data_IF_627974189316
#
_entry.id   IF_627974189316
#
_cell.length_a   1.000
_cell.length_b   1.000
_cell.length_c   1.000
_cell.angle_alpha   90.00
_cell.angle_beta   90.00
_cell.angle_gamma   90.00
#
_symmetry.space_group_name_H-M   'P 1'
#
loop_
_entity.id
_entity.type
_entity.pdbx_description
1 polymer ?
#
# COMPACT_ATOMS: atom_id res chain seq x y z
N UNK A 1 -22.46 -21.53 -22.67
CA UNK A 1 -21.54 -20.71 -22.73
C UNK A 1 -21.87 -19.44 -21.10
N UNK A 2 -20.84 -19.94 -19.95
CA UNK A 2 -20.99 -19.04 -19.32
C UNK A 2 -19.73 -18.10 -18.93
N UNK A 3 -19.84 -17.05 -19.00
CA UNK A 3 -19.00 -15.77 -18.94
C UNK A 3 -18.72 -15.41 -17.31
N UNK A 4 -17.43 -15.86 -16.91
CA UNK A 4 -16.87 -15.98 -15.38
C UNK A 4 -16.41 -14.05 -15.27
N UNK A 5 -16.94 -13.65 -14.66
CA UNK A 5 -17.03 -12.36 -13.79
C UNK A 5 -16.52 -12.22 -12.31
N UNK A 6 -15.57 -11.71 -12.28
CA UNK A 6 -14.80 -11.67 -10.94
C UNK A 6 -14.68 -10.58 -10.06
N UNK A 7 -15.43 -10.23 -9.10
CA UNK A 7 -14.83 -8.91 -8.46
C UNK A 7 -14.26 -9.29 -7.36
N UNK A 8 -12.90 -8.19 -7.41
CA UNK A 8 -12.13 -8.08 -5.98
C UNK A 8 -11.43 -7.28 -6.04
N UNK A 9 -10.61 -7.09 -5.20
CA UNK A 9 -9.66 -5.82 -4.07
C UNK A 9 -8.60 -5.69 -5.10
N UNK A 10 -8.09 -4.88 -4.36
CA UNK A 10 -6.36 -4.97 -4.85
C UNK A 10 -5.53 -6.59 -4.50
N UNK A 11 -5.88 -6.95 -3.58
CA UNK A 11 -5.10 -8.42 -3.15
C UNK A 11 -4.49 -9.24 -4.69
N UNK A 12 -6.27 -9.02 -5.80
CA UNK A 12 -5.44 -9.97 -6.77
C UNK A 12 -4.88 -8.99 -7.88
N UNK A 13 -4.26 -7.95 -7.52
CA UNK A 13 -2.90 -7.55 -8.30
C UNK A 13 -1.81 -8.01 -7.99
N UNK A 14 -1.76 -8.76 -6.55
CA UNK A 14 -0.35 -9.50 -6.41
C UNK A 14 -0.40 -10.57 -5.82
N UNK A 15 -1.28 -10.74 -4.60
CA UNK A 15 -0.77 -12.15 -4.28
C UNK A 15 -1.56 -12.96 -4.15
N UNK A 16 -2.85 -12.82 -5.50
CA UNK A 16 -3.63 -13.78 -6.13
C UNK A 16 -3.15 -13.84 -7.53
N UNK A 17 -3.18 -15.12 -8.34
CA UNK A 17 -3.37 -15.42 -9.56
C UNK A 17 -4.85 -15.87 -10.17
N UNK A 18 -5.37 -15.13 -10.62
CA UNK A 18 -6.70 -15.66 -11.25
C UNK A 18 -5.99 -16.02 -12.89
N UNK A 19 -6.37 -17.29 -13.15
CA UNK A 19 -6.20 -18.19 -14.40
C UNK A 19 -7.37 -17.01 -15.29
N UNK A 20 -6.80 -16.75 -16.67
CA UNK A 20 -7.87 -17.27 -17.90
C UNK A 20 -8.25 -15.98 -17.83
N UNK A 21 -7.57 -14.72 -17.38
CA UNK A 21 -8.51 -13.38 -17.53
C UNK A 21 -7.94 -12.59 -18.32
N UNK A 22 -9.18 -12.15 -19.42
CA UNK A 22 -8.54 -11.68 -20.77
C UNK A 22 -9.24 -10.06 -20.82
N UNK A 23 -9.73 -9.66 -19.61
CA UNK A 23 -10.55 -8.39 -19.73
C UNK A 23 -10.18 -8.32 -17.91
N UNK A 24 -9.53 -6.73 -17.84
CA UNK A 24 -9.47 -5.87 -16.28
C UNK A 24 -10.32 -5.10 -16.67
N UNK A 25 -11.41 -4.31 -15.36
CA UNK A 25 -12.10 -3.31 -15.83
C UNK A 25 -11.21 -2.39 -14.15
N UNK A 26 -10.46 -1.57 -14.11
CA UNK A 26 -9.71 -0.57 -13.65
C UNK A 26 -10.55 0.47 -13.33
N UNK A 27 -11.06 0.42 -11.60
CA UNK A 27 -11.52 2.19 -11.22
C UNK A 27 -10.28 2.91 -11.00
N UNK A 28 -9.02 2.65 -10.91
CA UNK A 28 -8.43 3.49 -10.21
C UNK A 28 -8.18 3.68 -9.16
N UNK A 29 -9.02 2.67 -7.92
CA UNK A 29 -9.03 2.95 -6.72
C UNK A 29 -8.86 2.31 -5.63
N UNK A 30 -8.09 2.42 -4.54
CA UNK A 30 -8.40 1.70 -3.59
C UNK A 30 -8.35 2.05 -2.58
N UNK A 31 -8.41 0.90 -1.44
CA UNK A 31 -8.55 1.46 -0.04
C UNK A 31 -7.08 1.23 0.32
N UNK A 32 -6.68 2.49 1.05
CA UNK A 32 -5.08 2.48 1.60
C UNK A 32 -5.36 2.80 2.93
N UNK A 33 -4.26 2.01 4.20
CA UNK A 33 -4.34 2.44 5.60
C UNK A 33 -3.34 3.38 5.34
N UNK A 34 -4.08 4.19 6.49
CA UNK A 34 -3.13 5.80 6.77
C UNK A 34 -3.09 5.26 8.41
N UNK A 35 -1.78 5.80 8.66
CA UNK A 35 -2.14 6.09 10.40
C UNK A 35 -1.76 7.65 10.37
N UNK A 36 -2.47 8.04 11.52
CA UNK A 36 -2.23 9.57 11.80
C UNK A 36 -1.43 9.52 13.15
N UNK A 37 -0.15 9.81 13.34
CA UNK A 37 0.31 9.96 14.22
C UNK A 37 0.17 11.09 15.67
N UNK A 38 -0.72 12.11 15.30
CA UNK A 38 -0.82 13.56 15.55
C UNK A 38 -2.08 12.70 16.61
N UNK A 39 -3.05 12.32 16.46
CA UNK A 39 -4.53 11.68 16.25
C UNK A 39 -4.82 10.12 17.28
N UNK A 40 -3.51 9.68 17.18
CA UNK A 40 -3.24 7.88 16.76
C UNK A 40 -4.84 7.37 16.27
N UNK A 41 -4.75 7.58 15.18
CA UNK A 41 -6.20 7.25 14.36
C UNK A 41 -5.56 6.53 13.06
N UNK A 42 -6.24 5.41 12.77
CA UNK A 42 -6.10 4.52 11.59
C UNK A 42 -7.33 4.55 10.84
N UNK A 43 -7.09 5.25 9.73
CA UNK A 43 -7.92 5.53 8.97
C UNK A 43 -7.77 4.63 7.48
N UNK A 44 -8.97 4.32 6.78
CA UNK A 44 -8.97 3.56 5.45
C UNK A 44 -9.80 3.77 4.58
N UNK A 45 -9.44 5.61 3.87
CA UNK A 45 -9.26 5.85 2.61
C UNK A 45 -9.70 5.35 1.10
N UNK A 46 -10.57 5.80 0.72
CA UNK A 46 -10.15 5.92 -0.50
C UNK A 46 -9.68 6.65 -1.48
N UNK A 47 -8.35 6.15 -2.51
CA UNK A 47 -7.47 7.01 -2.71
C UNK A 47 -7.14 6.68 -4.44
N UNK A 48 -6.44 7.38 -5.34
CA UNK A 48 -6.24 6.96 -6.51
C UNK A 48 -5.09 5.99 -6.37
N UNK A 49 -4.90 4.82 -7.39
CA UNK A 49 -4.09 3.94 -7.27
C UNK A 49 -2.72 5.17 -7.97
N UNK A 50 -1.11 4.57 -7.21
CA UNK A 50 0.19 4.86 -8.20
C UNK A 50 -0.01 4.25 -9.37
N UNK A 51 0.55 4.91 -10.28
CA UNK A 51 0.87 4.50 -12.06
C UNK A 51 1.34 3.35 -11.58
N UNK A 52 2.44 2.55 -10.89
CA UNK A 52 2.81 1.38 -11.10
C UNK A 52 1.92 0.39 -10.72
N UNK A 53 0.55 0.49 -9.40
CA UNK A 53 -0.42 -0.30 -9.34
C UNK A 53 -1.28 -0.51 -10.54
N UNK A 54 -1.48 0.73 -11.12
CA UNK A 54 -2.14 0.61 -12.15
C UNK A 54 -1.30 -0.37 -13.96
N UNK A 55 -0.30 -0.19 -13.44
CA UNK A 55 0.35 -1.16 -14.56
C UNK A 55 0.21 -2.54 -14.38
N UNK A 56 0.06 -3.02 -13.04
CA UNK A 56 0.61 -4.10 -12.65
C UNK A 56 -0.69 -4.75 -12.71
N UNK A 57 -2.01 -4.11 -12.62
CA UNK A 57 -3.64 -4.00 -12.67
C UNK A 57 -3.69 -4.24 -13.97
N UNK A 58 -3.46 -3.86 -15.53
CA UNK A 58 -3.22 -3.83 -16.53
C UNK A 58 -2.33 -5.40 -17.13
N UNK A 59 -1.32 -5.56 -16.13
CA UNK A 59 -1.02 -6.90 -16.52
C UNK A 59 -1.55 -8.63 -16.20
N UNK A 60 -2.63 -8.55 -15.71
CA UNK A 60 -3.55 -8.97 -15.12
C UNK A 60 -4.03 -9.95 -16.12
N UNK A 61 -4.57 -9.15 -17.38
CA UNK A 61 -5.21 -9.56 -18.68
C UNK A 61 -3.77 -9.63 -19.76
N UNK A 62 -2.36 -9.42 -19.62
CA UNK A 62 -1.86 -9.89 -21.11
C UNK A 62 -1.30 -11.41 -21.17
N UNK A 63 -1.61 -12.42 -19.87
CA UNK A 63 -0.46 -13.43 -19.60
C UNK A 63 -0.59 -14.32 -20.70
N UNK A 64 -2.15 -14.66 -21.38
CA UNK A 64 -2.40 -15.97 -22.03
C UNK A 64 -2.71 -15.17 -23.51
N UNK A 65 -2.95 -14.40 -23.59
CA UNK A 65 -3.41 -13.60 -25.03
C UNK A 65 -3.44 -12.20 -24.93
N UNK A 66 -4.18 -11.64 -26.09
CA UNK A 66 -4.44 -9.96 -26.47
C UNK A 66 -5.20 -9.64 -25.35
N UNK A 67 -4.89 -9.35 -23.96
CA UNK A 67 -6.00 -9.18 -23.17
C UNK A 67 -6.32 -7.68 -23.44
N UNK A 68 -7.63 -6.85 -22.64
CA UNK A 68 -7.50 -5.39 -22.49
C UNK A 68 -7.75 -5.31 -21.11
N UNK A 69 -7.34 -4.29 -20.71
CA UNK A 69 -7.24 -3.02 -19.49
C UNK A 69 -8.61 -2.18 -20.15
N UNK A 70 -9.28 -2.12 -19.43
CA UNK A 70 -10.03 -0.59 -19.64
C UNK A 70 -10.10 -0.22 -18.10
N UNK A 71 -9.60 0.95 -18.61
CA UNK A 71 -9.38 2.48 -17.06
C UNK A 71 -10.64 3.10 -16.85
N UNK A 72 -11.02 3.21 -15.93
CA UNK A 72 -12.60 4.12 -15.61
C UNK A 72 -12.15 5.11 -15.24
N UNK A 73 -11.17 6.18 -15.88
CA UNK A 73 -10.12 7.65 -15.50
C UNK A 73 -9.48 7.63 -16.53
N UNK A 74 -9.01 9.31 -17.28
CA UNK A 74 -8.69 9.23 -18.23
C UNK A 74 -6.93 9.35 -17.96
N UNK A 75 -6.65 9.47 -19.51
CA UNK A 75 -4.82 9.45 -19.22
C UNK A 75 -4.04 10.42 -18.49
N UNK A 76 -4.99 11.72 -18.30
CA UNK A 76 -4.15 12.61 -17.72
C UNK A 76 -4.25 12.56 -16.03
N UNK A 77 -5.19 11.98 -15.47
CA UNK A 77 -5.74 11.29 -14.62
C UNK A 77 -4.45 10.35 -13.95
N UNK A 78 -4.24 9.41 -14.52
CA UNK A 78 -3.61 8.69 -14.52
C UNK A 78 -1.58 9.27 -14.63
N UNK A 79 -1.35 9.86 -15.48
CA UNK A 79 -0.09 10.56 -15.58
C UNK A 79 0.19 11.77 -14.80
N UNK A 80 -0.87 12.12 -13.79
CA UNK A 80 -0.72 12.96 -12.54
C UNK A 80 -0.99 12.44 -11.75
N UNK A 81 -0.52 11.29 -11.15
CA UNK A 81 -0.69 10.23 -10.14
C UNK A 81 0.93 9.85 -9.50
N UNK A 82 0.85 9.66 -8.16
CA UNK A 82 2.66 9.04 -7.89
C UNK A 82 3.21 7.90 -8.66
N UNK A 83 3.85 7.65 -9.17
CA UNK A 83 4.73 6.55 -9.76
C UNK A 83 4.70 5.37 -8.67
N UNK A 84 5.04 5.46 -7.53
CA UNK A 84 4.82 4.37 -6.82
C UNK A 84 3.92 4.78 -5.56
N UNK A 85 3.00 3.76 -4.76
CA UNK A 85 2.64 3.85 -3.59
C UNK A 85 3.64 4.06 -2.21
N UNK A 86 3.73 5.43 -1.78
CA UNK A 86 4.68 4.94 -0.34
C UNK A 86 4.51 4.15 0.22
N UNK A 87 6.08 3.66 0.67
CA UNK A 87 6.20 2.00 1.52
C UNK A 87 4.93 2.22 3.25
N UNK A 88 4.90 1.06 3.46
CA UNK A 88 4.08 0.98 4.44
C UNK A 88 5.01 1.45 5.53
N UNK A 89 5.91 1.26 6.22
CA UNK A 89 6.63 1.80 6.72
C UNK A 89 6.61 3.63 7.18
N UNK A 90 6.23 4.45 5.76
CA UNK A 90 5.72 5.63 5.81
C UNK A 90 4.49 6.01 6.01
N UNK A 91 3.96 5.26 6.19
CA UNK A 91 2.41 4.94 6.17
C UNK A 91 1.36 4.64 7.61
N UNK A 92 2.26 3.63 8.16
CA UNK A 92 1.50 2.55 9.39
C UNK A 92 2.13 3.48 10.99
N UNK A 93 1.85 3.01 11.79
CA UNK A 93 2.36 2.87 13.99
C UNK A 93 3.47 1.93 13.33
N UNK A 94 4.62 3.32 14.02
CA UNK A 94 5.60 2.39 14.21
C UNK A 94 6.08 1.74 15.52
N UNK A 95 4.92 1.96 16.49
CA UNK A 95 5.36 1.82 17.99
C UNK A 95 5.65 0.27 18.20
N UNK A 96 5.32 -1.04 17.14
CA UNK A 96 5.73 -2.16 17.09
C UNK A 96 6.69 -2.42 16.81
N UNK A 97 7.42 -1.87 15.38
CA UNK A 97 8.52 -2.15 15.23
C UNK A 97 9.85 -1.41 16.12
N UNK A 98 9.43 -0.42 16.76
CA UNK A 98 10.51 0.26 17.85
C UNK A 98 10.67 -0.82 18.58
N UNK A 99 9.80 -1.03 19.33
CA UNK A 99 9.10 -2.23 20.37
C UNK A 99 10.12 -3.33 19.99
N UNK A 100 9.80 -4.16 18.87
CA UNK A 100 10.83 -4.86 18.51
C UNK A 100 12.45 -4.81 18.37
N UNK A 101 12.74 -3.82 17.73
CA UNK A 101 13.85 -2.99 17.21
C UNK A 101 14.78 -3.18 19.34
N UNK A 102 14.06 -2.31 19.86
CA UNK A 102 14.34 -1.99 21.50
C UNK A 102 14.41 -3.84 22.43
N UNK A 103 13.23 -4.52 21.45
CA UNK A 103 14.28 -5.95 22.38
C UNK A 103 15.14 -7.02 21.78
N UNK A 104 15.51 -6.53 20.42
CA UNK A 104 16.11 -7.46 19.92
C UNK A 104 17.64 -6.61 19.76
N UNK A 105 17.87 -5.06 20.11
CA UNK A 105 18.65 -4.29 20.69
C UNK A 105 19.37 -4.22 19.28
N UNK A 106 18.56 -3.66 18.06
CA UNK A 106 19.07 -3.26 16.39
C UNK A 106 19.48 -1.71 16.55
N UNK A 107 19.57 -1.18 17.57
CA UNK A 107 20.18 0.02 17.59
C UNK A 107 19.28 1.38 17.65
N UNK A 108 19.92 2.53 17.46
CA UNK A 108 18.86 3.59 17.43
C UNK A 108 17.97 3.59 16.19
N UNK A 109 17.18 3.87 16.27
CA UNK A 109 16.37 3.48 14.91
C UNK A 109 16.18 5.00 13.99
N UNK A 110 16.36 5.62 14.51
CA UNK A 110 17.26 7.51 13.62
C UNK A 110 18.11 7.09 13.21
N UNK A 111 19.50 6.31 12.97
CA UNK A 111 20.78 5.65 12.68
C UNK A 111 20.32 4.37 11.82
N UNK A 112 19.38 3.82 11.84
CA UNK A 112 18.82 2.27 11.20
C UNK A 112 18.47 2.50 9.72
N UNK A 113 19.54 1.41 8.92
CA UNK A 113 20.04 1.66 7.80
C UNK A 113 18.47 1.03 6.82
N UNK A 114 16.96 1.86 6.85
CA UNK A 114 16.09 1.41 6.55
C UNK A 114 16.24 1.65 4.81
N UNK A 115 15.59 1.17 3.83
CA UNK A 115 15.82 1.19 2.27
C UNK A 115 14.90 2.48 2.13
N UNK A 116 13.52 2.66 2.69
CA UNK A 116 12.82 4.07 2.22
C UNK A 116 12.63 4.02 4.18
N UNK A 117 13.51 5.33 4.86
CA UNK A 117 12.96 5.71 6.13
C UNK A 117 11.77 6.49 5.84
N UNK A 118 11.43 5.94 7.63
CA UNK A 118 9.93 6.79 8.40
C UNK A 118 10.40 8.51 8.37
N UNK A 119 9.08 8.40 8.62
CA UNK A 119 9.31 9.87 9.18
C UNK A 119 9.57 10.52 10.43
N UNK A 120 10.33 11.19 10.73
CA UNK A 120 10.37 11.65 12.36
C UNK A 120 9.24 11.89 13.16
N UNK A 121 8.23 12.39 12.86
CA UNK A 121 6.92 12.64 13.19
C UNK A 121 6.61 10.89 13.44
N UNK A 122 6.80 10.22 12.28
CA UNK A 122 5.73 8.71 13.01
C UNK A 122 7.24 8.21 14.00
N UNK A 123 7.75 8.09 13.51
CA UNK A 123 8.96 7.80 14.79
C UNK A 123 8.54 8.30 16.28
N UNK A 124 8.58 9.48 16.66
CA UNK A 124 8.14 10.34 17.66
C UNK A 124 7.05 9.52 17.88
N UNK A 125 5.93 9.59 17.64
CA UNK A 125 4.43 9.13 17.71
C UNK A 125 4.77 7.47 18.21
N UNK A 126 5.78 7.01 17.67
CA UNK A 126 5.44 5.83 18.23
C UNK A 126 6.33 5.32 19.51
N UNK A 127 6.96 6.06 19.40
CA UNK A 127 7.76 6.23 21.33
C UNK A 127 6.79 6.94 22.37
N UNK A 128 5.92 7.85 21.77
CA UNK A 128 5.26 8.46 22.72
C UNK A 128 4.14 7.91 23.10
N UNK A 129 3.63 6.60 22.16
CA UNK A 129 2.84 5.38 22.47
C UNK A 129 3.40 4.52 22.86
N UNK A 130 4.12 3.95 23.04
CA UNK A 130 5.05 2.97 23.74
C UNK A 130 5.21 3.58 25.19
N UNK A 131 5.11 4.95 25.90
CA UNK A 131 5.83 5.46 27.18
C UNK A 131 3.61 5.07 27.35
N UNK A 132 3.09 5.66 27.06
CA UNK A 132 1.80 5.93 27.32
C UNK A 132 1.51 4.30 27.54
N UNK A 133 1.53 3.44 27.28
CA UNK A 133 1.23 1.96 27.68
C UNK A 133 2.28 1.42 28.42
N UNK A 134 3.39 2.13 29.10
CA UNK A 134 4.49 1.54 30.00
C UNK A 134 5.16 0.10 29.24
N UNK A 135 5.65 0.08 28.23
CA UNK A 135 6.03 -0.52 27.01
C UNK A 135 7.67 -0.34 27.52
N UNK A 136 8.00 1.19 27.89
CA UNK A 136 9.86 1.89 27.57
C UNK A 136 9.32 2.62 28.65
#
# INVERSE_FOLDING_TARGET
RNRRIVVATNIAETSLTIPNIKYVIDPGLARISRYNARTQTHRLPIEPIAQSSASQRAGRCGRVSGGICIRLYGESALLGRLEYTPPEIQRANLAEVILRMLALRLGDIYAFPFLDPPGQQAIQGGFQLLAELGAI
#
